data_IF_457833397758
#
_entry.id   IF_457833397758
#
_cell.length_a   1.000
_cell.length_b   1.000
_cell.length_c   1.000
_cell.angle_alpha   90.00
_cell.angle_beta   90.00
_cell.angle_gamma   90.00
#
_symmetry.space_group_name_H-M   'P 1'
#
loop_
_entity.id
_entity.type
_entity.pdbx_description
1 polymer ?
#
# COMPACT_ATOMS: atom_id res chain seq x y z
N UNK A 1 37.50 20.55 58.45
CA UNK A 1 37.46 20.83 56.96
C UNK A 1 36.66 19.87 56.45
N UNK A 2 35.00 20.63 56.30
CA UNK A 2 34.06 19.16 56.05
C UNK A 2 33.87 18.92 54.47
N UNK A 3 34.13 18.21 53.72
CA UNK A 3 33.66 17.81 52.57
C UNK A 3 32.31 17.16 52.55
N UNK A 4 31.31 18.31 51.97
CA UNK A 4 29.87 17.76 51.82
C UNK A 4 30.19 17.19 50.36
N UNK A 5 29.62 15.55 50.35
CA UNK A 5 29.32 15.04 49.25
C UNK A 5 28.10 15.26 48.33
N UNK A 6 28.12 16.08 47.09
CA UNK A 6 26.89 16.65 46.41
C UNK A 6 26.01 15.13 45.77
N UNK A 7 25.61 14.17 46.20
CA UNK A 7 25.05 13.56 45.31
C UNK A 7 23.96 14.03 44.12
N UNK A 8 24.13 13.62 42.78
CA UNK A 8 23.39 14.19 41.91
C UNK A 8 22.69 13.26 41.85
N UNK A 9 21.29 12.84 42.06
CA UNK A 9 20.08 12.37 41.71
C UNK A 9 19.81 12.70 40.43
N UNK A 10 20.11 11.86 39.27
CA UNK A 10 19.81 12.02 38.32
C UNK A 10 18.17 11.58 38.12
N UNK A 11 17.29 12.29 38.65
CA UNK A 11 15.76 12.27 37.99
C UNK A 11 16.09 11.50 36.35
N UNK A 12 15.61 10.34 36.42
CA UNK A 12 15.39 9.61 34.87
C UNK A 12 13.58 10.37 34.91
N UNK A 13 14.10 11.60 33.86
CA UNK A 13 12.86 12.64 32.86
C UNK A 13 11.93 10.67 32.37
N UNK A 14 10.61 10.67 33.06
CA UNK A 14 10.13 9.12 31.98
C UNK A 14 9.90 9.74 30.66
N UNK A 15 10.96 8.59 29.74
CA UNK A 15 10.19 8.66 28.79
C UNK A 15 8.80 8.82 28.46
N UNK A 16 8.73 9.71 27.43
CA UNK A 16 7.33 10.21 26.90
C UNK A 16 6.75 9.15 26.27
N UNK A 17 5.71 9.08 26.13
CA UNK A 17 5.16 7.78 25.79
C UNK A 17 5.41 7.73 24.43
N UNK A 18 6.32 7.04 23.73
CA UNK A 18 7.01 7.20 22.41
C UNK A 18 5.61 6.39 21.48
N UNK A 19 5.14 6.26 20.27
CA UNK A 19 4.44 6.08 19.07
C UNK A 19 5.64 5.02 18.77
N UNK A 20 4.29 3.54 18.70
CA UNK A 20 5.13 2.84 17.88
C UNK A 20 4.77 2.25 16.68
N UNK A 21 5.30 1.66 16.12
CA UNK A 21 5.01 1.34 14.57
C UNK A 21 5.47 0.01 14.30
N UNK A 22 5.26 -0.68 13.51
CA UNK A 22 5.02 -2.19 13.45
C UNK A 22 4.90 -2.16 11.63
N UNK A 23 5.88 -2.65 11.00
CA UNK A 23 5.34 -3.30 9.18
C UNK A 23 5.72 -4.23 9.19
N UNK A 24 4.52 -4.79 7.86
CA UNK A 24 5.06 -5.80 6.98
C UNK A 24 4.76 -6.20 6.22
N UNK A 25 5.48 -6.83 4.86
CA UNK A 25 5.02 -7.03 3.78
C UNK A 25 4.80 -9.06 3.64
N UNK A 26 3.93 -9.24 2.36
CA UNK A 26 3.51 -10.53 1.96
C UNK A 26 3.46 -10.65 0.50
N UNK A 27 4.03 -11.52 -0.39
CA UNK A 27 4.07 -11.63 -1.58
C UNK A 27 2.48 -11.93 -1.83
N UNK A 28 1.84 -11.36 -2.66
CA UNK A 28 0.24 -11.85 -2.87
C UNK A 28 0.03 -12.16 -4.86
N UNK A 29 1.38 -12.67 -5.18
CA UNK A 29 1.44 -12.46 -6.96
C UNK A 29 0.23 -14.00 -7.04
N UNK A 30 -0.19 -14.12 -8.18
CA UNK A 30 -0.58 -15.10 -8.30
C UNK A 30 0.17 -16.48 -8.79
N UNK A 31 -0.34 -17.42 -8.39
CA UNK A 31 0.47 -19.10 -8.88
C UNK A 31 -0.09 -19.15 -10.10
N UNK A 32 -1.38 -18.94 -10.73
CA UNK A 32 -1.63 -19.85 -12.05
C UNK A 32 -2.06 -18.64 -12.88
N UNK A 33 -1.96 -18.55 -14.10
CA UNK A 33 -2.59 -17.62 -14.84
C UNK A 33 -4.02 -17.14 -14.88
N UNK A 34 -4.22 -15.87 -14.35
CA UNK A 34 -5.75 -15.06 -14.15
C UNK A 34 -5.68 -13.70 -14.92
N UNK A 35 -7.41 -13.34 -15.19
CA UNK A 35 -7.88 -12.22 -15.22
C UNK A 35 -6.82 -11.00 -14.87
N UNK A 36 -6.52 -10.35 -15.50
CA UNK A 36 -5.94 -8.77 -14.73
C UNK A 36 -6.94 -7.67 -14.88
N UNK A 37 -7.44 -6.96 -13.99
CA UNK A 37 -8.43 -5.76 -13.59
C UNK A 37 -8.02 -4.37 -14.26
N UNK A 38 -8.78 -3.35 -14.41
CA UNK A 38 -8.43 -2.51 -14.48
C UNK A 38 -8.56 -2.07 -16.45
N UNK A 39 -8.20 -2.19 -17.30
CA UNK A 39 -8.41 -2.16 -18.47
C UNK A 39 -9.58 -3.35 -19.18
N UNK A 40 -10.47 -2.27 -19.88
CA UNK A 40 -11.83 -2.81 -20.46
C UNK A 40 -11.37 -3.91 -21.65
N UNK A 41 -10.06 -3.63 -22.11
CA UNK A 41 -9.31 -3.87 -23.37
C UNK A 41 -9.30 -5.48 -23.17
N UNK A 42 -8.92 -6.21 -22.43
CA UNK A 42 -8.67 -7.47 -21.85
C UNK A 42 -9.18 -8.64 -22.54
N UNK A 43 -9.08 -9.80 -23.52
CA UNK A 43 -9.34 -10.34 -23.81
C UNK A 43 -9.00 -11.99 -23.14
N UNK A 44 -7.99 -12.14 -22.85
CA UNK A 44 -7.23 -13.50 -21.91
C UNK A 44 -6.92 -13.23 -20.76
N UNK A 45 -6.55 -14.46 -19.85
CA UNK A 45 -5.93 -14.34 -18.80
C UNK A 45 -4.15 -13.75 -18.97
N UNK A 46 -3.40 -13.34 -17.92
CA UNK A 46 -2.13 -12.92 -17.86
C UNK A 46 -1.27 -14.00 -17.92
N UNK A 47 -0.43 -13.38 -18.97
CA UNK A 47 0.79 -14.56 -19.74
C UNK A 47 2.01 -14.80 -18.79
N UNK A 48 2.01 -14.10 -17.67
CA UNK A 48 3.42 -14.07 -16.75
C UNK A 48 3.41 -13.06 -15.72
N UNK A 49 4.29 -12.96 -15.19
CA UNK A 49 4.78 -12.42 -14.02
C UNK A 49 5.82 -11.14 -14.27
N UNK A 50 5.78 -9.91 -14.59
CA UNK A 50 6.96 -9.18 -14.97
C UNK A 50 7.76 -8.92 -13.52
N UNK A 51 6.59 -8.77 -12.37
CA UNK A 51 7.54 -8.63 -10.90
C UNK A 51 6.78 -9.33 -10.01
N UNK A 52 6.88 -9.60 -8.86
CA UNK A 52 5.96 -9.59 -8.08
C UNK A 52 5.22 -8.87 -7.27
N UNK A 53 3.91 -9.21 -6.80
CA UNK A 53 3.15 -7.90 -6.19
C UNK A 53 2.89 -8.25 -4.79
N UNK A 54 2.87 -7.29 -3.71
CA UNK A 54 2.19 -7.13 -2.09
C UNK A 54 1.31 -7.02 -1.71
N UNK A 55 1.00 -7.70 -0.62
CA UNK A 55 -0.16 -6.60 0.45
C UNK A 55 1.22 -6.20 1.47
N UNK A 56 1.23 -5.01 1.68
CA UNK A 56 1.88 -4.56 2.92
C UNK A 56 0.96 -4.10 4.47
N UNK A 57 1.68 -4.03 5.15
CA UNK A 57 0.34 -3.51 6.43
C UNK A 57 1.76 -2.40 7.33
N UNK A 58 1.12 -1.34 7.46
CA UNK A 58 1.48 -0.60 8.75
C UNK A 58 0.70 -0.38 9.77
N UNK A 59 1.11 -1.18 10.94
CA UNK A 59 0.07 -0.94 12.37
C UNK A 59 1.33 0.36 13.48
N UNK A 60 0.15 1.07 13.84
CA UNK A 60 0.80 2.19 14.37
C UNK A 60 -0.01 2.20 15.83
N UNK A 61 0.57 2.09 17.09
CA UNK A 61 0.00 2.88 18.05
C UNK A 61 0.37 4.10 18.95
N UNK A 62 -0.76 4.82 19.46
CA UNK A 62 -0.54 6.16 19.87
C UNK A 62 -0.13 6.30 21.39
N UNK A 63 0.13 6.68 21.66
CA UNK A 63 0.31 6.88 22.82
C UNK A 63 -0.76 6.84 24.47
N UNK A 64 -1.75 6.69 23.78
CA UNK A 64 -3.61 6.63 24.51
C UNK A 64 -3.22 5.02 24.45
N UNK A 65 -2.57 3.99 23.67
CA UNK A 65 -2.85 2.96 23.09
C UNK A 65 -3.59 2.74 22.40
N UNK A 66 -4.04 3.50 21.84
CA UNK A 66 -5.11 3.19 20.02
C UNK A 66 -3.78 2.80 19.17
N UNK A 67 -4.74 1.65 18.86
CA UNK A 67 -3.84 0.95 17.49
C UNK A 67 -5.29 1.33 16.25
N UNK A 68 -4.23 1.61 14.91
CA UNK A 68 -4.83 1.80 13.70
C UNK A 68 -3.58 0.86 12.78
N UNK A 69 -4.34 0.72 11.77
CA UNK A 69 -3.43 -0.16 10.73
C UNK A 69 -3.98 0.24 9.73
N UNK A 70 -2.82 0.14 8.46
CA UNK A 70 -2.96 0.93 7.03
C UNK A 70 -2.86 -0.69 6.10
N UNK A 71 -3.73 -1.13 5.41
CA UNK A 71 -3.00 -2.14 4.15
C UNK A 71 -3.04 -1.01 3.00
N UNK A 72 -1.74 -1.55 2.53
CA UNK A 72 -1.97 -1.20 0.97
C UNK A 72 -1.63 -2.52 -0.01
N UNK A 73 -1.86 -2.89 -0.90
CA UNK A 73 -2.03 -3.91 -2.06
C UNK A 73 -1.74 -3.37 -3.60
N UNK A 74 -0.81 -4.41 -4.28
CA UNK A 74 -0.52 -4.05 -5.33
C UNK A 74 -1.75 -4.81 -6.32
N UNK A 75 -3.07 -3.95 -6.26
CA UNK A 75 -4.37 -4.21 -6.57
C UNK A 75 -5.35 -3.21 -7.48
N UNK A 76 -6.19 -3.24 -7.94
CA UNK A 76 -7.06 -2.33 -8.88
C UNK A 76 -7.61 -1.75 -7.58
N UNK A 77 -8.61 -2.39 -6.61
CA UNK A 77 -9.29 -2.11 -5.33
C UNK A 77 -9.59 -3.12 -4.75
N UNK A 78 -10.20 -2.75 -3.69
CA UNK A 78 -11.27 -3.74 -2.87
C UNK A 78 -12.43 -3.37 -3.23
N UNK A 79 -13.59 -4.29 -3.05
CA UNK A 79 -14.48 -4.77 -3.52
C UNK A 79 -15.35 -5.07 -2.19
N UNK A 80 -16.63 -4.56 -1.62
CA UNK A 80 -17.85 -5.00 -0.79
C UNK A 80 -17.07 -6.41 -0.15
N UNK A 81 -17.08 -7.28 -1.09
CA UNK A 81 -16.97 -8.71 -1.43
C UNK A 81 -15.67 -9.73 -0.87
N UNK A 82 -14.31 -8.87 -0.75
CA UNK A 82 -12.85 -8.64 -0.58
C UNK A 82 -12.77 -8.40 0.94
N UNK A 83 -12.89 -6.49 1.02
CA UNK A 83 -13.15 -5.93 2.07
C UNK A 83 -13.89 -6.25 3.77
N UNK A 84 -14.66 -6.54 3.68
CA UNK A 84 -15.74 -7.33 4.37
C UNK A 84 -15.23 -8.43 5.25
N UNK A 85 -14.62 -9.29 4.57
CA UNK A 85 -13.93 -10.84 5.01
C UNK A 85 -12.87 -10.11 5.53
N UNK A 86 -12.12 -9.55 5.16
CA UNK A 86 -11.05 -8.47 6.05
C UNK A 86 -11.09 -7.88 6.87
N UNK A 87 -11.73 -7.03 6.87
CA UNK A 87 -12.68 -6.46 8.39
C UNK A 87 -13.00 -7.59 9.38
N UNK A 88 -13.74 -8.50 8.84
CA UNK A 88 -14.31 -9.30 10.20
C UNK A 88 -13.14 -10.29 10.66
N UNK A 89 -12.59 -10.54 9.76
CA UNK A 89 -11.38 -11.32 10.28
C UNK A 89 -10.46 -10.41 11.40
N UNK A 90 -9.88 -9.76 10.69
CA UNK A 90 -8.76 -8.52 11.32
C UNK A 90 -9.86 -8.45 12.92
N UNK A 91 -11.03 -8.13 12.90
CA UNK A 91 -11.85 -8.24 14.61
C UNK A 91 -11.66 -9.02 14.96
N UNK A 92 -11.84 -9.88 14.74
CA UNK A 92 -12.25 -11.51 14.75
C UNK A 92 -10.70 -11.67 15.40
N UNK A 93 -9.61 -11.97 14.80
CA UNK A 93 -7.95 -12.13 15.45
C UNK A 93 -7.54 -11.40 15.85
N UNK A 94 -7.71 -9.99 15.93
CA UNK A 94 -6.75 -8.61 16.49
C UNK A 94 -7.66 -7.90 17.02
N UNK A 95 -8.52 -7.98 17.01
CA UNK A 95 -9.84 -6.90 17.87
C UNK A 95 -9.68 -5.42 16.89
N UNK A 96 -8.78 -5.86 15.44
CA UNK A 96 -9.47 -4.21 14.27
C UNK A 96 -10.67 -4.29 14.48
N UNK A 97 -10.87 -3.35 14.89
CA UNK A 97 -12.39 -2.49 14.57
C UNK A 97 -12.25 -1.55 12.87
N UNK A 98 -13.40 -1.99 11.86
CA UNK A 98 -13.45 -1.11 10.67
C UNK A 98 -12.90 0.27 10.48
N UNK A 99 -13.51 1.18 11.65
CA UNK A 99 -12.54 2.63 12.04
C UNK A 99 -11.13 2.00 12.68
N UNK A 100 -10.56 1.33 12.47
CA UNK A 100 -8.97 1.30 12.74
C UNK A 100 -8.23 0.78 11.88
N UNK A 101 -9.01 0.44 10.68
CA UNK A 101 -8.23 -0.57 9.64
C UNK A 101 -8.89 0.41 8.29
N UNK A 102 -7.62 0.70 7.55
CA UNK A 102 -7.51 1.46 6.20
C UNK A 102 -6.95 0.22 5.40
N UNK A 103 -7.78 0.05 4.23
CA UNK A 103 -7.24 -0.29 3.25
C UNK A 103 -7.33 0.55 1.70
N UNK A 104 -5.80 0.20 1.07
CA UNK A 104 -5.78 0.99 -0.34
C UNK A 104 -4.90 0.08 -1.04
N UNK A 105 -5.61 0.29 -2.51
CA UNK A 105 -5.65 -0.50 -3.64
C UNK A 105 -4.16 1.13 -4.28
N UNK A 106 -2.94 0.46 -4.90
CA UNK A 106 -2.27 1.12 -5.78
C UNK A 106 -2.63 1.59 -6.75
N UNK A 107 -3.91 0.85 -7.07
CA UNK A 107 -4.85 1.14 -8.70
C UNK A 107 -4.04 0.74 -9.93
N UNK A 108 -2.90 -0.49 -9.69
CA UNK A 108 -2.55 -1.08 -11.08
C UNK A 108 -3.25 -1.73 -11.34
N UNK A 109 -3.23 -1.41 -13.15
CA UNK A 109 -4.28 -2.05 -13.94
C UNK A 109 -3.11 -3.68 -14.53
N UNK A 110 -2.35 -3.71 -13.81
CA UNK A 110 -1.31 -4.88 -14.20
C UNK A 110 -1.61 -5.80 -12.97
N UNK A 111 -2.67 -5.66 -11.72
CA UNK A 111 -3.18 -6.70 -10.95
C UNK A 111 -3.78 -7.66 -11.11
N UNK A 112 -4.36 -8.53 -11.03
CA UNK A 112 -5.42 -9.68 -10.56
C UNK A 112 -6.70 -9.15 -10.61
N UNK A 113 -7.94 -9.69 -11.35
CA UNK A 113 -9.15 -9.78 -10.95
C UNK A 113 -9.06 -10.25 -9.51
N UNK A 114 -9.88 -9.50 -8.38
CA UNK A 114 -10.29 -10.39 -6.96
C UNK A 114 -12.05 -10.34 -7.22
N UNK A 115 -12.22 -11.14 -6.15
CA UNK A 115 -13.90 -11.08 -6.02
C UNK A 115 -14.40 -10.76 -7.44
N UNK A 116 -15.33 -9.70 -7.17
CA UNK A 116 -16.34 -9.37 -8.22
C UNK A 116 -15.76 -8.31 -8.89
N UNK A 117 -14.81 -7.57 -9.21
CA UNK A 117 -14.03 -6.39 -9.51
C UNK A 117 -14.09 -6.37 -11.19
N UNK A 118 -15.07 -5.54 -11.92
CA UNK A 118 -15.27 -5.51 -13.47
C UNK A 118 -15.99 -6.86 -14.09
N UNK A 119 -16.87 -7.45 -12.94
CA UNK A 119 -17.87 -8.85 -13.63
C UNK A 119 -18.42 -8.10 -14.83
N UNK A 120 -19.32 -7.15 -14.25
CA UNK A 120 -20.04 -6.88 -15.47
C UNK A 120 -19.29 -6.23 -17.19
N UNK A 121 -17.67 -6.53 -16.90
CA UNK A 121 -16.86 -5.67 -18.04
C UNK A 121 -16.08 -7.57 -18.38
N UNK A 122 -15.79 -8.19 -17.80
CA UNK A 122 -15.34 -9.53 -17.79
C UNK A 122 -15.92 -10.96 -18.23
N UNK A 123 -15.94 -11.20 -19.23
CA UNK A 123 -17.08 -12.52 -19.11
C UNK A 123 -16.03 -13.35 -19.03
N UNK A 124 -16.07 -13.67 -17.34
CA UNK A 124 -15.19 -15.40 -17.50
C UNK A 124 -16.27 -16.46 -17.94
N UNK A 125 -14.98 -17.51 -18.44
CA UNK A 125 -15.83 -18.53 -18.22
C UNK A 125 -15.91 -19.41 -16.69
N UNK A 126 -16.21 -20.84 -16.55
CA UNK A 126 -16.41 -21.71 -15.29
C UNK A 126 -15.23 -21.58 -15.21
N UNK A 127 -13.92 -22.03 -15.58
CA UNK A 127 -12.44 -22.47 -15.17
C UNK A 127 -12.00 -20.99 -14.61
N UNK A 128 -12.30 -20.26 -15.50
CA UNK A 128 -11.59 -18.91 -15.15
C UNK A 128 -12.11 -17.85 -13.79
N UNK A 129 -13.41 -18.42 -13.62
CA UNK A 129 -14.49 -17.64 -12.34
C UNK A 129 -13.27 -18.86 -10.90
N UNK A 130 -13.43 -20.15 -11.43
CA UNK A 130 -12.81 -20.71 -10.66
C UNK A 130 -11.39 -20.44 -9.65
N UNK A 131 -10.58 -19.89 -10.74
CA UNK A 131 -8.83 -19.23 -10.71
C UNK A 131 -8.53 -18.13 -9.40
N UNK A 132 -9.85 -17.09 -10.28
CA UNK A 132 -9.97 -15.82 -9.61
C UNK A 132 -11.03 -16.12 -8.02
N UNK A 133 -12.01 -16.98 -7.86
CA UNK A 133 -12.04 -17.50 -6.97
C UNK A 133 -11.11 -17.46 -5.72
N UNK A 134 -10.61 -18.95 -5.86
CA UNK A 134 -9.15 -19.32 -5.15
C UNK A 134 -8.18 -18.44 -4.79
N UNK A 135 -7.79 -17.65 -6.07
CA UNK A 135 -6.98 -16.40 -5.74
C UNK A 135 -7.44 -15.43 -4.70
N UNK A 136 -8.82 -15.24 -4.66
CA UNK A 136 -9.51 -14.18 -3.92
C UNK A 136 -9.42 -14.47 -2.60
N UNK A 137 -9.89 -15.95 -1.74
CA UNK A 137 -9.83 -16.60 -0.82
C UNK A 137 -8.12 -16.50 -0.02
N UNK A 138 -7.53 -16.64 -1.00
CA UNK A 138 -6.05 -16.70 -0.45
C UNK A 138 -5.48 -14.96 -0.27
N UNK A 139 -5.77 -14.54 -0.84
CA UNK A 139 -5.46 -12.48 -0.67
C UNK A 139 -6.11 -12.11 0.37
N UNK A 140 -7.27 -12.70 1.05
CA UNK A 140 -8.34 -12.53 1.74
C UNK A 140 -7.61 -12.91 3.03
N UNK A 141 -6.54 -13.91 3.13
CA UNK A 141 -5.72 -14.62 4.21
C UNK A 141 -4.68 -13.97 4.36
N UNK A 142 -4.13 -13.33 3.01
CA UNK A 142 -2.53 -12.91 3.30
C UNK A 142 -2.81 -11.55 3.57
N UNK A 143 -3.89 -10.82 3.74
CA UNK A 143 -3.84 -9.50 4.17
C UNK A 143 -4.49 -9.63 5.49
N UNK A 144 -5.00 -10.52 5.50
CA UNK A 144 -5.26 -10.47 7.11
C UNK A 144 -4.04 -10.83 8.48
N UNK A 145 -3.26 -11.73 7.73
CA UNK A 145 -1.92 -12.80 8.27
C UNK A 145 -1.12 -10.67 8.19
N UNK A 146 -0.55 -10.41 6.83
CA UNK A 146 0.11 -9.12 6.82
C UNK A 146 -0.13 -8.35 8.01
N UNK A 147 -1.27 -8.42 8.39
CA UNK A 147 -2.30 -7.34 9.37
C UNK A 147 -1.56 -7.56 10.66
N UNK A 148 -1.98 -8.73 10.99
CA UNK A 148 -1.18 -9.63 12.28
C UNK A 148 0.80 -9.07 12.47
N UNK A 149 0.92 -9.61 11.35
CA UNK A 149 2.41 -9.20 11.20
C UNK A 149 3.05 -7.96 11.53
N UNK A 150 2.05 -7.52 10.98
CA UNK A 150 2.81 -5.55 11.21
C UNK A 150 2.11 -5.21 12.77
N UNK A 151 1.51 -5.73 13.29
CA UNK A 151 0.92 -5.91 14.83
C UNK A 151 2.31 -6.27 16.25
N UNK A 152 2.60 -7.27 15.56
CA UNK A 152 3.99 -8.34 16.36
C UNK A 152 4.71 -7.41 16.23
N UNK A 153 5.18 -6.70 14.75
CA UNK A 153 6.19 -6.09 14.81
C UNK A 153 6.74 -4.73 15.34
N UNK A 154 4.98 -4.47 16.27
CA UNK A 154 5.17 -3.04 16.70
C UNK A 154 6.47 -2.70 17.86
N UNK A 155 6.83 -1.96 17.86
CA UNK A 155 7.95 -1.05 18.38
C UNK A 155 8.26 0.28 18.53
N UNK A 156 9.42 0.78 19.72
CA UNK A 156 9.21 2.21 19.70
C UNK A 156 10.18 3.14 18.36
N UNK A 157 8.96 4.10 17.77
CA UNK A 157 9.39 4.75 16.62
C UNK A 157 9.04 6.36 16.64
N UNK A 158 9.76 6.81 16.13
CA UNK A 158 10.13 8.29 15.52
C UNK A 158 9.10 8.11 14.39
N UNK A 159 8.19 9.62 14.25
CA UNK A 159 7.67 9.03 13.07
C UNK A 159 7.82 11.08 12.27
N UNK A 160 7.92 11.21 11.05
CA UNK A 160 7.48 12.42 10.79
C UNK A 160 7.41 12.41 9.14
N UNK A 161 6.68 13.43 9.02
CA UNK A 161 6.22 13.96 8.08
C UNK A 161 6.67 14.94 6.94
N UNK A 162 6.74 14.81 5.73
CA UNK A 162 7.71 15.39 4.37
C UNK A 162 6.54 16.06 3.23
N UNK A 163 6.92 16.67 2.30
CA UNK A 163 6.09 16.61 1.25
C UNK A 163 7.65 16.84 -0.08
N UNK A 164 7.13 15.46 -1.01
CA UNK A 164 8.08 15.74 -1.92
C UNK A 164 7.26 16.33 -3.46
N UNK A 165 7.95 16.13 -4.66
CA UNK A 165 7.52 16.89 -6.05
C UNK A 165 7.66 15.22 -6.86
N UNK A 166 6.48 14.71 -7.63
CA UNK A 166 6.81 14.34 -9.00
C UNK A 166 6.26 14.72 -9.96
N UNK A 167 6.47 15.09 -11.50
CA UNK A 167 5.99 15.81 -12.46
C UNK A 167 5.52 14.93 -13.56
N UNK A 168 5.41 13.35 -13.40
CA UNK A 168 5.44 12.36 -14.62
C UNK A 168 3.83 12.06 -14.79
N UNK A 169 3.17 13.03 -13.78
CA UNK A 169 1.17 12.68 -14.04
C UNK A 169 0.52 14.03 -14.59
N UNK A 170 0.35 13.60 -15.36
CA UNK A 170 -0.72 14.69 -16.81
C UNK A 170 -1.88 14.45 -16.00
N UNK A 171 -3.00 15.65 -16.54
CA UNK A 171 -4.35 15.58 -16.56
C UNK A 171 -4.82 15.16 -18.30
N UNK A 172 -5.41 13.60 -17.98
CA UNK A 172 -5.92 13.39 -18.86
C UNK A 172 -7.57 13.90 -19.05
N UNK A 173 -8.29 14.64 -18.50
CA UNK A 173 -9.17 15.57 -19.24
C UNK A 173 -8.81 17.23 -19.44
N UNK A 174 -9.83 18.15 -20.19
CA UNK A 174 -9.51 19.14 -20.73
C UNK A 174 -10.55 20.06 -19.65
N UNK A 175 -10.80 21.20 -18.82
CA UNK A 175 -11.68 21.86 -18.16
C UNK A 175 -12.94 22.11 -18.96
N UNK A 176 -13.80 22.28 -18.38
CA UNK A 176 -14.70 22.07 -19.50
C UNK A 176 -15.24 23.09 -20.60
N UNK A 177 -14.64 24.69 -20.25
CA UNK A 177 -14.84 25.65 -21.65
C UNK A 177 -12.64 25.23 -21.73
N UNK A 178 -12.30 24.98 -22.99
CA UNK A 178 -11.12 25.09 -23.81
C UNK A 178 -9.98 24.39 -23.56
N UNK A 179 -9.53 24.31 -24.54
CA UNK A 179 -7.80 24.72 -24.47
C UNK A 179 -6.43 24.05 -23.84
N UNK A 180 -7.26 24.23 -22.32
CA UNK A 180 -5.80 24.48 -21.04
C UNK A 180 -5.88 22.65 -20.82
N UNK A 181 -4.99 22.18 -20.38
CA UNK A 181 -4.66 20.98 -19.58
C UNK A 181 -5.89 20.83 -18.23
N UNK A 182 -6.44 20.10 -17.93
CA UNK A 182 -6.83 19.78 -16.08
C UNK A 182 -5.66 20.23 -15.02
N UNK A 183 -6.32 20.51 -13.98
CA UNK A 183 -5.55 20.77 -12.68
C UNK A 183 -4.54 19.33 -12.35
N UNK A 184 -3.34 19.55 -11.83
CA UNK A 184 -2.60 18.15 -11.89
C UNK A 184 -2.22 18.25 -10.25
N UNK A 185 -2.22 17.34 -9.47
CA UNK A 185 -1.32 17.12 -7.84
C UNK A 185 -0.42 16.63 -8.54
N UNK A 186 0.73 17.53 -8.11
CA UNK A 186 2.32 17.13 -8.07
C UNK A 186 3.14 16.34 -7.05
N UNK A 187 2.25 16.97 -5.79
CA UNK A 187 2.51 16.53 -4.92
C UNK A 187 2.77 14.90 -4.15
N UNK A 188 3.91 14.64 -3.69
CA UNK A 188 4.47 13.56 -2.95
C UNK A 188 4.58 13.14 -1.14
N UNK A 189 2.92 13.54 -0.68
CA UNK A 189 3.58 13.31 0.73
C UNK A 189 4.14 12.39 1.48
N UNK A 190 4.70 12.17 2.27
CA UNK A 190 5.79 11.53 2.43
C UNK A 190 5.80 11.20 3.92
N UNK A 191 5.42 10.21 4.84
CA UNK A 191 5.71 9.49 6.16
C UNK A 191 6.25 8.85 6.78
N UNK A 192 7.60 8.89 7.23
CA UNK A 192 8.74 7.94 7.46
C UNK A 192 7.93 7.53 9.43
N UNK A 193 9.06 6.35 9.36
CA UNK A 193 8.96 5.82 10.72
C UNK A 193 10.42 5.20 10.70
N UNK A 194 10.77 5.60 11.80
CA UNK A 194 12.07 5.33 12.45
C UNK A 194 12.50 4.92 13.74
N UNK A 195 12.89 3.55 13.92
CA UNK A 195 13.14 2.78 14.82
C UNK A 195 14.07 3.91 15.85
N UNK A 196 14.55 3.69 17.43
CA UNK A 196 15.16 5.04 18.13
C UNK A 196 16.59 4.65 18.01
N UNK A 197 17.07 4.13 17.33
CA UNK A 197 18.65 3.88 16.56
C UNK A 197 18.88 4.85 14.99
N UNK A 198 17.79 5.24 14.73
CA UNK A 198 17.38 6.02 13.90
C UNK A 198 17.27 5.17 12.33
N UNK A 199 17.12 3.70 12.29
CA UNK A 199 16.93 3.33 11.11
C UNK A 199 15.58 3.52 10.87
N UNK A 200 15.60 3.40 9.67
CA UNK A 200 14.32 3.59 8.96
C UNK A 200 13.60 2.30 8.76
N UNK A 201 12.32 1.92 9.09
CA UNK A 201 11.56 0.61 9.40
C UNK A 201 10.39 0.65 8.38
N UNK A 202 9.69 1.97 8.22
CA UNK A 202 8.93 2.20 7.00
C UNK A 202 9.09 3.28 6.21
N UNK A 203 8.16 3.50 5.20
CA UNK A 203 8.16 4.36 4.95
C UNK A 203 6.85 4.76 4.17
N UNK A 204 5.87 5.44 4.32
CA UNK A 204 4.45 5.37 3.59
C UNK A 204 4.53 6.88 2.25
N UNK A 205 4.11 6.40 0.71
CA UNK A 205 4.42 7.45 0.30
C UNK A 205 2.84 7.65 -0.68
N UNK A 206 2.74 8.84 -1.07
CA UNK A 206 1.27 9.01 -1.64
C UNK A 206 1.83 9.65 -3.24
N UNK A 207 0.79 9.36 -4.35
CA UNK A 207 0.86 10.10 -5.35
C UNK A 207 -0.58 10.01 -6.30
N UNK A 208 -1.00 11.56 -6.66
CA UNK A 208 -2.33 11.19 -7.40
C UNK A 208 -2.07 11.04 -8.86
N UNK A 209 -2.07 9.15 -9.34
CA UNK A 209 -1.89 9.19 -10.71
C UNK A 209 -2.09 7.64 -10.92
N UNK A 210 -2.77 7.59 -11.99
CA UNK A 210 -3.44 6.28 -12.07
C UNK A 210 -2.23 5.46 -12.67
N UNK A 211 -2.07 4.34 -11.79
CA UNK A 211 -0.84 3.14 -12.43
C UNK A 211 -1.31 2.34 -13.55
N UNK A 212 -0.78 2.89 -14.71
CA UNK A 212 -1.30 2.58 -15.94
C UNK A 212 -0.40 2.75 -16.71
N UNK A 213 1.05 2.95 -16.51
CA UNK A 213 2.17 2.50 -17.42
C UNK A 213 2.26 1.76 -18.44
N UNK A 214 1.55 0.75 -18.04
CA UNK A 214 1.77 -0.54 -19.13
C UNK A 214 0.61 -0.80 -19.28
N UNK A 215 0.33 -1.79 -20.09
CA UNK A 215 -0.83 -2.48 -20.26
C UNK A 215 -0.83 -3.92 -21.18
N UNK A 216 0.46 -4.69 -21.09
CA UNK A 216 0.82 -6.27 -21.49
C UNK A 216 0.01 -7.20 -20.57
N UNK A 217 -0.21 -8.61 -20.55
CA UNK A 217 -0.53 -9.27 -20.33
C UNK A 217 0.38 -10.04 -18.97
N UNK A 218 1.29 -9.39 -18.30
CA UNK A 218 2.20 -9.37 -17.09
C UNK A 218 1.79 -9.28 -15.84
N UNK A 219 1.63 -9.63 -15.22
CA UNK A 219 1.64 -9.41 -13.70
C UNK A 219 2.65 -8.19 -13.59
N UNK A 220 2.10 -6.50 -12.79
CA UNK A 220 3.55 -6.18 -11.90
C UNK A 220 2.80 -5.05 -11.21
N UNK A 221 2.83 -4.39 -10.15
CA UNK A 221 2.32 -3.51 -9.35
C UNK A 221 2.47 -1.85 -10.12
N UNK A 222 3.04 -1.79 -11.01
CA UNK A 222 3.31 -1.08 -12.23
C UNK A 222 4.05 0.55 -11.29
N UNK A 223 4.11 1.71 -11.83
CA UNK A 223 5.32 2.64 -11.44
C UNK A 223 5.22 3.04 -9.71
N UNK A 224 4.22 2.08 -8.74
CA UNK A 224 3.79 2.34 -7.36
C UNK A 224 4.94 1.44 -6.94
N UNK A 225 4.58 0.16 -7.61
CA UNK A 225 5.42 -0.98 -7.04
C UNK A 225 6.81 -1.04 -7.54
N UNK A 226 7.37 -0.47 -8.65
CA UNK A 226 8.50 -0.18 -8.87
C UNK A 226 9.14 0.97 -7.56
N UNK A 227 8.37 2.47 -7.51
CA UNK A 227 8.85 3.09 -6.65
C UNK A 227 9.24 2.10 -5.23
N UNK A 228 8.15 1.77 -4.94
CA UNK A 228 8.51 0.93 -3.67
C UNK A 228 9.67 0.23 -3.28
N UNK A 229 9.72 -0.54 -4.55
CA UNK A 229 11.71 -1.50 -4.68
C UNK A 229 12.30 -0.73 -4.59
N UNK A 230 12.33 0.55 -5.39
CA UNK A 230 13.56 1.39 -5.49
C UNK A 230 14.01 1.80 -3.91
N UNK A 231 12.72 1.89 -3.22
CA UNK A 231 12.63 2.38 -1.72
C UNK A 231 13.47 1.55 -1.06
N UNK A 232 12.54 0.56 -0.86
CA UNK A 232 13.52 -0.76 -0.17
C UNK A 232 14.90 -1.55 -0.75
N UNK A 233 14.84 -1.44 -2.00
CA UNK A 233 16.82 -1.45 -2.28
C UNK A 233 17.46 -0.07 -1.49
N UNK A 234 17.46 1.06 -1.95
CA UNK A 234 17.57 1.76 -0.61
C UNK A 234 17.68 1.80 0.62
N UNK A 235 16.69 1.52 1.05
CA UNK A 235 16.40 1.33 2.69
C UNK A 235 15.87 -0.39 3.04
N UNK A 236 16.86 -1.49 2.75
CA UNK A 236 16.67 -2.66 3.26
C UNK A 236 15.94 -3.06 4.17
N UNK A 237 16.14 -2.21 5.45
CA UNK A 237 15.07 -2.29 6.51
C UNK A 237 14.02 -2.05 6.94
N UNK A 238 13.65 -1.26 5.87
CA UNK A 238 12.02 -0.58 5.66
C UNK A 238 11.29 -1.08 4.74
N UNK A 239 9.49 -1.18 5.20
CA UNK A 239 8.83 -1.51 4.05
C UNK A 239 8.42 -0.18 3.41
N UNK A 240 8.25 -0.26 2.22
CA UNK A 240 7.58 1.05 1.56
C UNK A 240 5.96 0.54 0.91
N UNK A 241 5.39 1.54 1.56
CA UNK A 241 4.24 1.29 1.38
C UNK A 241 3.20 2.51 -0.30
N UNK A 242 2.79 2.19 -0.71
CA UNK A 242 1.87 3.35 -1.24
C UNK A 242 0.76 3.82 -1.41
N UNK A 243 0.31 4.79 -0.96
CA UNK A 243 -1.28 5.66 -0.89
C UNK A 243 -1.54 6.23 -2.13
N UNK A 244 -2.40 5.80 -2.60
CA UNK A 244 -3.44 6.28 -3.84
C UNK A 244 -3.99 7.68 -3.64
N UNK A 245 -3.73 8.60 -4.12
CA UNK A 245 -3.82 10.30 -3.94
C UNK A 245 -5.40 10.08 -4.93
N UNK A 246 -6.17 11.16 -5.29
CA UNK A 246 -7.01 11.61 -5.72
C UNK A 246 -6.11 12.12 -7.01
N UNK A 247 -5.59 10.58 -8.09
CA UNK A 247 -5.29 10.58 -9.45
C UNK A 247 -6.29 9.95 -10.55
N UNK A 248 -7.51 10.43 -10.28
CA UNK A 248 -9.08 9.81 -11.45
C UNK A 248 -8.73 9.83 -13.03
N UNK A 249 -8.11 11.40 -12.90
CA UNK A 249 -7.85 12.09 -14.18
C UNK A 249 -6.72 12.25 -14.40
N UNK A 250 -5.99 11.53 -13.90
CA UNK A 250 -4.03 11.71 -13.92
C UNK A 250 -3.59 10.42 -14.43
N UNK A 251 -2.86 10.62 -15.89
CA UNK A 251 -2.43 9.25 -16.35
C UNK A 251 -0.76 9.55 -16.27
N UNK A 252 0.11 8.59 -16.25
CA UNK A 252 1.46 9.21 -15.72
C UNK A 252 2.17 9.06 -17.40
N UNK A 253 3.01 9.57 -17.71
CA UNK A 253 3.64 9.67 -18.72
C UNK A 253 5.62 9.62 -18.67
N UNK A 254 6.50 9.56 -19.32
CA UNK A 254 5.68 8.43 -20.58
C UNK A 254 5.32 7.37 -20.16
N UNK A 255 4.27 6.35 -21.08
CA UNK A 255 3.69 5.31 -21.01
C UNK A 255 4.59 3.81 -22.04
N UNK A 256 3.85 2.62 -22.00
CA UNK A 256 4.25 1.80 -22.90
C UNK A 256 5.36 1.02 -22.85
N UNK A 257 6.57 1.60 -22.08
CA UNK A 257 7.89 1.24 -21.85
C UNK A 257 8.06 0.66 -20.55
N UNK A 258 8.74 0.15 -20.45
CA UNK A 258 9.67 -0.73 -19.16
C UNK A 258 11.06 0.04 -19.17
N UNK A 259 11.25 0.90 -18.30
CA UNK A 259 13.14 0.58 -18.23
C UNK A 259 13.82 0.69 -17.09
#
# INVERSE_FOLDING_TARGET
MIRVLLLLLALALPALPAWKAGAAKRNITPSEPIWMSGYASRDKPSEGVYAPIYAKALALKDDSGGLSVMVTADLVGFTRSVSDPIFDEAKKRYGLFRAQLVLNASHTHSGPVTGQLGRPTYRLDAKEAAVVERYTKRLIEDVVAVIGEAIDNLEPADMAFEQGYAGFAVNRRRVGHREYPGPVDHDVPTMTLRASGGELKALVFGYSCHATVMNQFEIHGDYPAFAQTELERRYPSAVALFLNGCGADQNPLPRRKME
#
